data_IF_042887120048
#
_entry.id   IF_042887120048
#
_cell.length_a   1.000
_cell.length_b   1.000
_cell.length_c   1.000
_cell.angle_alpha   90.00
_cell.angle_beta   90.00
_cell.angle_gamma   90.00
#
_symmetry.space_group_name_H-M   'P 1'
#
loop_
_entity.id
_entity.type
_entity.pdbx_description
1 polymer ?
#
# COMPACT_ATOMS: atom_id res chain seq x y z
N UNK A 1 25.50 16.16 15.18
CA UNK A 1 25.43 17.09 14.34
C UNK A 1 24.52 17.09 13.17
N UNK A 2 23.59 17.95 12.73
CA UNK A 2 22.62 17.37 11.72
C UNK A 2 22.80 18.76 10.57
N UNK A 3 23.07 18.26 9.38
CA UNK A 3 23.32 19.03 8.57
C UNK A 3 22.82 18.65 6.87
N UNK A 4 22.24 19.55 6.10
CA UNK A 4 21.82 19.51 5.10
C UNK A 4 21.89 20.69 3.42
N UNK A 5 22.71 20.01 2.90
CA UNK A 5 23.16 21.12 1.58
C UNK A 5 22.12 21.33 1.28
N UNK A 6 22.29 22.10 -0.04
CA UNK A 6 21.11 22.59 -0.89
C UNK A 6 20.82 22.13 -1.62
N UNK A 7 21.59 21.19 -2.29
CA UNK A 7 21.64 20.27 -3.23
C UNK A 7 20.64 18.73 -2.49
N UNK A 8 20.25 18.86 -1.20
CA UNK A 8 19.55 18.04 -0.64
C UNK A 8 20.05 16.78 0.16
N UNK A 9 21.53 17.05 0.17
CA UNK A 9 22.50 15.87 0.49
C UNK A 9 22.33 15.80 2.38
N UNK A 10 22.01 14.78 2.72
CA UNK A 10 21.64 14.74 4.04
C UNK A 10 23.70 14.36 5.06
N UNK A 11 23.78 15.23 5.92
CA UNK A 11 25.06 14.90 6.75
C UNK A 11 24.29 14.75 8.19
N UNK A 12 24.65 13.25 8.62
CA UNK A 12 24.30 12.74 9.81
C UNK A 12 26.02 12.46 10.78
N UNK A 13 25.98 13.48 11.49
CA UNK A 13 27.45 12.83 12.74
C UNK A 13 27.22 12.95 13.96
N UNK A 14 27.04 11.71 14.13
CA UNK A 14 26.99 11.07 15.82
C UNK A 14 28.07 11.69 16.51
N UNK A 15 27.71 11.77 18.09
CA UNK A 15 28.89 11.98 19.20
C UNK A 15 30.17 10.86 18.73
N UNK A 16 31.03 11.08 18.72
CA UNK A 16 32.51 10.47 18.82
C UNK A 16 32.26 9.52 17.44
N UNK A 17 31.65 9.85 16.37
CA UNK A 17 31.39 8.84 14.99
C UNK A 17 31.29 9.89 14.02
N UNK A 18 32.23 8.51 12.49
CA UNK A 18 32.24 9.55 11.33
C UNK A 18 31.01 10.05 10.63
N UNK A 19 30.75 11.19 9.99
CA UNK A 19 30.19 11.73 9.16
C UNK A 19 29.42 10.55 8.38
N UNK A 20 28.24 10.59 8.23
CA UNK A 20 27.41 9.91 6.97
C UNK A 20 27.03 10.77 6.13
N UNK A 21 26.83 10.28 5.15
CA UNK A 21 26.66 11.43 4.20
C UNK A 21 25.25 10.51 3.16
N UNK A 22 23.78 10.94 3.34
CA UNK A 22 23.16 9.77 1.96
C UNK A 22 22.40 11.24 1.44
N UNK A 23 22.34 10.82 -0.10
CA UNK A 23 21.75 11.59 -0.99
C UNK A 23 20.69 11.15 -0.89
N UNK A 24 19.60 11.29 -0.68
CA UNK A 24 18.23 10.39 -1.15
C UNK A 24 17.81 10.32 -2.35
N UNK A 25 18.09 9.53 -3.28
CA UNK A 25 17.98 9.50 -4.61
C UNK A 25 16.75 9.50 -5.52
N UNK A 26 15.55 9.92 -5.12
CA UNK A 26 13.89 9.69 -5.73
C UNK A 26 12.97 10.28 -4.76
N UNK A 27 12.87 10.39 -3.93
CA UNK A 27 11.78 10.45 -3.39
C UNK A 27 11.11 12.00 -3.43
N UNK A 28 11.84 12.51 -3.69
CA UNK A 28 11.62 14.33 -3.93
C UNK A 28 10.84 15.24 -5.41
N UNK A 29 11.60 14.40 -6.05
CA UNK A 29 10.83 14.83 -7.68
C UNK A 29 9.54 14.32 -8.12
N UNK A 30 8.87 13.00 -8.06
CA UNK A 30 7.90 12.74 -8.76
C UNK A 30 6.67 13.08 -8.33
N UNK A 31 6.54 13.95 -7.49
CA UNK A 31 5.17 13.87 -6.73
C UNK A 31 4.94 15.76 -6.50
N UNK A 32 5.01 16.64 -6.86
CA UNK A 32 4.27 18.21 -6.54
C UNK A 32 4.06 17.67 -4.98
N UNK A 33 4.08 18.46 -3.98
CA UNK A 33 3.62 18.82 -2.72
C UNK A 33 2.15 18.63 -2.84
N UNK A 34 1.50 19.52 -3.48
CA UNK A 34 0.16 19.41 -3.78
C UNK A 34 -0.31 18.09 -3.57
N UNK A 35 -0.16 17.28 -5.01
CA UNK A 35 -0.62 15.97 -5.21
C UNK A 35 -0.81 14.91 -3.95
N UNK A 36 0.41 15.30 -2.78
CA UNK A 36 0.61 14.46 -1.66
C UNK A 36 0.15 14.57 -0.57
N UNK A 37 -0.16 16.15 -0.74
CA UNK A 37 -1.17 16.74 0.28
C UNK A 37 -2.23 16.38 0.32
N UNK A 38 -2.61 16.61 -1.25
CA UNK A 38 -4.57 16.29 -1.27
C UNK A 38 -4.69 14.49 -1.47
N UNK A 39 -3.46 13.62 -1.49
CA UNK A 39 -4.16 12.01 -1.24
C UNK A 39 -3.67 11.72 0.41
N UNK A 40 -2.87 12.04 1.03
CA UNK A 40 -2.12 11.98 2.00
C UNK A 40 -2.46 12.56 3.19
N UNK A 41 -2.99 14.00 2.82
CA UNK A 41 -2.98 14.76 4.04
C UNK A 41 -1.75 15.81 3.96
N UNK A 42 -1.97 16.87 5.36
CA UNK A 42 -0.57 17.25 5.06
C UNK A 42 0.27 16.74 6.02
N UNK A 43 1.61 16.67 5.83
CA UNK A 43 2.73 16.16 6.54
C UNK A 43 2.72 17.13 7.77
N UNK A 44 2.78 16.59 9.14
CA UNK A 44 2.94 17.19 10.31
C UNK A 44 4.59 17.83 10.29
N UNK A 45 4.58 19.13 10.71
CA UNK A 45 5.65 19.44 10.69
C UNK A 45 6.66 19.16 11.71
N UNK A 46 6.60 18.63 13.10
CA UNK A 46 6.82 17.68 13.99
C UNK A 46 6.02 16.15 14.22
N UNK A 47 7.29 15.23 13.84
CA UNK A 47 6.44 13.86 14.75
C UNK A 47 6.01 14.22 16.12
N UNK A 48 5.06 13.82 16.26
CA UNK A 48 4.17 12.90 17.21
C UNK A 48 3.88 12.04 17.02
N UNK A 49 4.33 10.98 19.00
CA UNK A 49 4.16 9.48 18.94
C UNK A 49 2.36 9.63 19.18
N UNK A 50 1.94 8.79 18.13
CA UNK A 50 0.37 8.26 18.12
C UNK A 50 0.15 8.14 19.83
N UNK A 51 -1.11 8.43 19.75
CA UNK A 51 -2.17 8.27 21.71
C UNK A 51 -2.42 7.03 21.32
N UNK A 52 -2.13 6.58 22.90
CA UNK A 52 -3.51 5.04 22.69
C UNK A 52 -4.52 4.70 22.31
N UNK A 53 -4.62 5.80 22.12
CA UNK A 53 -6.31 6.14 21.03
C UNK A 53 -6.43 5.71 20.05
N UNK A 54 -5.52 6.63 19.57
CA UNK A 54 -5.03 6.87 18.19
C UNK A 54 -4.40 5.31 17.32
N UNK A 55 -3.62 4.84 18.54
CA UNK A 55 -3.38 3.32 17.81
C UNK A 55 -4.67 2.11 18.19
N UNK A 56 -5.21 3.00 18.83
CA UNK A 56 -6.79 1.46 19.00
C UNK A 56 -7.20 1.78 17.48
N UNK A 57 -7.86 3.49 17.38
CA UNK A 57 -8.45 3.43 16.41
C UNK A 57 -7.56 3.07 14.74
N UNK A 58 -6.10 3.15 14.71
CA UNK A 58 -5.96 2.24 13.84
C UNK A 58 -6.30 1.11 13.40
N UNK A 59 -5.79 0.34 14.11
CA UNK A 59 -5.78 -1.25 14.59
C UNK A 59 -7.10 -1.88 13.77
N UNK A 60 -8.66 -1.03 14.60
CA UNK A 60 -9.74 -1.26 14.91
C UNK A 60 -10.34 -0.73 12.87
N UNK A 61 -9.38 0.27 11.81
CA UNK A 61 -9.60 0.57 10.87
C UNK A 61 -9.05 -0.77 9.71
N UNK A 62 -8.01 -1.15 10.34
CA UNK A 62 -6.87 -2.07 10.00
C UNK A 62 -7.73 -3.58 9.78
N UNK A 63 -8.24 -3.58 11.35
CA UNK A 63 -9.01 -5.15 11.04
C UNK A 63 -10.37 -4.94 10.25
N UNK A 64 -10.98 -3.94 9.82
CA UNK A 64 -12.21 -3.73 9.23
C UNK A 64 -11.84 -3.46 7.94
N UNK A 65 -10.89 -2.81 7.34
CA UNK A 65 -10.21 -3.52 6.22
C UNK A 65 -10.21 -4.82 5.59
N UNK A 66 -9.54 -5.46 6.40
CA UNK A 66 -9.02 -6.94 6.73
C UNK A 66 -10.21 -7.52 6.12
N UNK A 67 -11.52 -7.47 6.82
CA UNK A 67 -12.93 -7.89 6.96
C UNK A 67 -13.19 -8.10 5.36
N UNK A 68 -13.35 -6.81 4.94
CA UNK A 68 -13.69 -6.67 4.02
C UNK A 68 -12.32 -7.45 2.33
N UNK A 69 -11.63 -7.30 2.88
CA UNK A 69 -10.38 -7.79 1.72
C UNK A 69 -11.42 -8.81 1.84
N UNK A 70 -11.38 -10.21 3.04
CA UNK A 70 -11.52 -11.36 2.63
C UNK A 70 -12.60 -11.37 2.52
N UNK A 71 -14.09 -10.39 2.51
CA UNK A 71 -15.11 -10.81 1.77
C UNK A 71 -15.07 -10.33 -0.20
N UNK A 72 -14.94 -9.81 -0.49
CA UNK A 72 -14.07 -9.48 -1.23
C UNK A 72 -13.62 -10.76 -2.07
N UNK A 73 -12.63 -11.46 -1.39
CA UNK A 73 -11.74 -12.77 -1.94
C UNK A 73 -12.47 -13.48 -1.90
N UNK A 74 -13.46 -13.98 -0.78
CA UNK A 74 -14.62 -14.89 -0.61
C UNK A 74 -15.67 -14.64 -2.07
N UNK A 75 -16.33 -13.85 -2.29
CA UNK A 75 -17.14 -13.26 -3.29
C UNK A 75 -16.69 -13.70 -4.54
N UNK A 76 -15.16 -13.32 -5.39
CA UNK A 76 -14.56 -13.52 -6.29
C UNK A 76 -14.19 -15.08 -6.88
N UNK A 77 -13.68 -15.77 -5.40
CA UNK A 77 -13.95 -17.34 -5.58
C UNK A 77 -15.13 -17.84 -5.76
N UNK A 78 -16.27 -17.81 -5.09
CA UNK A 78 -17.50 -18.11 -5.48
C UNK A 78 -17.88 -17.76 -6.89
N UNK A 79 -17.65 -16.61 -7.32
CA UNK A 79 -17.86 -16.29 -8.77
C UNK A 79 -17.29 -16.74 -10.02
N UNK A 80 -15.69 -17.47 -9.87
CA UNK A 80 -14.97 -18.29 -10.10
C UNK A 80 -15.05 -19.64 -10.31
N UNK A 81 -15.44 -20.27 -9.43
CA UNK A 81 -16.43 -21.66 -9.27
C UNK A 81 -17.53 -22.05 -10.18
N UNK A 82 -18.63 -20.85 -9.75
CA UNK A 82 -19.37 -20.97 -10.62
C UNK A 82 -19.81 -20.39 -12.06
N UNK A 83 -18.02 -19.78 -12.24
CA UNK A 83 -18.24 -20.01 -14.09
C UNK A 83 -17.50 -21.05 -14.50
N UNK A 84 -16.78 -21.78 -13.85
CA UNK A 84 -16.51 -23.29 -14.14
C UNK A 84 -17.76 -24.09 -13.93
N UNK A 85 -18.14 -24.42 -13.37
CA UNK A 85 -19.30 -24.96 -13.18
C UNK A 85 -20.24 -24.68 -14.89
N UNK A 86 -20.92 -23.39 -14.76
CA UNK A 86 -21.27 -23.24 -16.53
C UNK A 86 -20.50 -23.82 -17.21
N UNK A 87 -19.54 -23.79 -17.31
CA UNK A 87 -18.41 -24.18 -18.61
C UNK A 87 -18.22 -25.79 -18.59
N UNK A 88 -18.98 -26.60 -17.90
CA UNK A 88 -18.72 -27.82 -17.56
C UNK A 88 -20.15 -28.53 -17.95
N UNK A 89 -20.89 -27.86 -17.61
CA UNK A 89 -22.51 -27.79 -17.96
C UNK A 89 -22.47 -28.00 -19.28
N UNK A 90 -22.11 -26.75 -20.03
CA UNK A 90 -22.32 -26.60 -21.75
C UNK A 90 -21.52 -26.94 -22.96
N UNK A 91 -20.51 -28.45 -21.80
CA UNK A 91 -20.14 -29.24 -22.73
C UNK A 91 -20.79 -30.85 -23.20
N UNK A 92 -22.23 -30.82 -23.05
CA UNK A 92 -23.18 -32.37 -23.36
C UNK A 92 -23.68 -31.83 -24.66
N UNK A 93 -23.78 -31.56 -25.31
CA UNK A 93 -24.45 -31.10 -26.93
C UNK A 93 -23.25 -31.35 -28.12
N UNK A 94 -22.56 -32.59 -27.82
CA UNK A 94 -21.33 -33.02 -28.79
C UNK A 94 -22.66 -34.11 -30.17
N UNK A 95 -23.10 -33.37 -30.92
CA UNK A 95 -23.62 -34.43 -31.32
C UNK A 95 -22.97 -35.48 -32.51
N UNK A 96 -22.81 -36.46 -32.62
CA UNK A 96 -21.76 -38.00 -32.67
C UNK A 96 -21.70 -37.21 -34.62
N UNK A 97 -20.85 -37.62 -34.81
CA UNK A 97 -20.25 -37.36 -36.31
C UNK A 97 -21.24 -38.11 -37.73
N UNK A 98 -21.61 -38.04 -38.69
CA UNK A 98 -22.10 -39.07 -39.19
C UNK A 98 -20.86 -39.81 -40.16
N UNK A 99 -21.30 -41.60 -39.76
CA UNK A 99 -20.46 -42.32 -40.94
C UNK A 99 -20.32 -41.88 -41.85
#
# INVERSE_FOLDING_TARGET
MFGMDPDGTLHVTPPGGRTRTTRPSCLAEACTRQAVTDLLGRTPTRYRSPTPKERADRRAAAAERARLAAEIEAELDAALAMRWHDAAAGSQDGDPPPF
#
